data_IF_934938211135
#
_entry.id   IF_934938211135
#
_cell.length_a   1.000
_cell.length_b   1.000
_cell.length_c   1.000
_cell.angle_alpha   90.00
_cell.angle_beta   90.00
_cell.angle_gamma   90.00
#
_symmetry.space_group_name_H-M   'P 1'
#
loop_
_entity.id
_entity.type
_entity.pdbx_description
1 polymer ?
#
# COMPACT_ATOMS: atom_id res chain seq x y z
N UNK A 1 -1.85 -8.12 -4.85
CA UNK A 1 -2.58 -7.27 -3.11
C UNK A 1 -2.02 -8.25 -1.93
N UNK A 2 -1.33 -7.93 -1.31
CA UNK A 2 -1.05 -8.16 0.55
C UNK A 2 -2.48 -7.94 0.94
N UNK A 3 -2.75 -9.17 1.97
CA UNK A 3 -3.82 -8.14 3.16
C UNK A 3 -3.05 -7.05 4.05
N UNK A 4 -4.11 -6.18 4.38
CA UNK A 4 -3.55 -5.05 5.31
C UNK A 4 -4.16 -3.59 4.50
N UNK A 5 -3.94 -2.92 5.56
CA UNK A 5 -3.91 -1.17 5.39
C UNK A 5 -2.95 -0.69 6.57
N UNK A 6 -2.41 0.42 5.63
CA UNK A 6 -1.87 1.74 6.82
C UNK A 6 -2.00 2.89 6.49
N UNK A 7 -1.70 3.89 7.88
CA UNK A 7 -2.18 5.08 7.64
C UNK A 7 -1.03 5.75 7.47
N UNK A 8 -0.44 6.77 7.34
CA UNK A 8 0.66 7.84 7.29
C UNK A 8 0.33 8.68 7.50
N UNK A 9 1.27 9.58 8.46
CA UNK A 9 0.57 10.90 9.28
C UNK A 9 1.83 11.84 9.71
N UNK A 10 2.09 12.80 10.50
CA UNK A 10 3.39 12.88 11.88
C UNK A 10 2.77 12.60 12.45
N UNK A 11 4.10 11.79 13.41
CA UNK A 11 4.69 11.42 14.56
C UNK A 11 3.73 11.27 15.58
N UNK A 12 2.97 12.68 15.82
CA UNK A 12 2.19 12.97 17.12
C UNK A 12 0.70 12.20 16.72
N UNK A 13 0.30 12.08 15.40
CA UNK A 13 -0.96 12.06 14.78
C UNK A 13 -0.54 10.13 14.87
N UNK A 14 0.22 9.59 14.18
CA UNK A 14 0.34 7.80 14.72
C UNK A 14 0.35 8.05 15.83
N UNK A 15 1.21 8.57 16.97
CA UNK A 15 1.22 7.95 18.17
C UNK A 15 -0.09 7.93 18.94
N UNK A 16 -1.33 9.11 18.78
CA UNK A 16 -2.15 9.36 18.95
C UNK A 16 -3.41 8.05 17.85
N UNK A 17 -3.20 7.87 16.99
CA UNK A 17 -3.82 6.87 16.72
C UNK A 17 -3.97 5.14 16.92
N UNK A 18 -2.33 5.12 17.87
CA UNK A 18 -2.11 3.88 18.43
C UNK A 18 -2.71 3.78 19.71
N UNK A 19 -3.28 4.77 20.25
CA UNK A 19 -4.19 4.91 21.49
C UNK A 19 -5.35 4.58 21.41
N UNK A 20 -5.76 5.59 20.30
CA UNK A 20 -7.46 5.58 20.00
C UNK A 20 -8.32 4.91 19.19
N UNK A 21 -7.47 4.25 17.77
CA UNK A 21 -7.79 3.63 16.75
C UNK A 21 -8.85 2.24 17.25
N UNK A 22 -9.53 2.13 17.00
CA UNK A 22 -10.41 0.90 17.38
C UNK A 22 -9.98 -0.25 16.67
N UNK A 23 -9.74 0.04 15.25
CA UNK A 23 -9.41 -1.24 14.59
C UNK A 23 -7.89 -1.63 14.75
N UNK A 24 -6.81 -0.50 15.12
CA UNK A 24 -5.47 -0.94 15.71
C UNK A 24 -5.66 -2.14 16.82
N UNK A 25 -6.16 -1.45 17.89
CA UNK A 25 -6.34 -1.55 19.38
C UNK A 25 -7.08 -2.86 19.08
N UNK A 26 -7.96 -3.44 18.45
CA UNK A 26 -9.56 -4.52 18.83
C UNK A 26 -9.05 -5.28 17.95
N UNK A 27 -7.69 -5.65 16.54
CA UNK A 27 -7.77 -6.45 16.03
C UNK A 27 -5.91 -7.05 16.00
N UNK A 28 -5.68 -8.29 15.51
CA UNK A 28 -4.36 -8.90 15.09
C UNK A 28 -3.67 -8.60 14.61
N UNK A 29 -2.36 -8.51 14.81
CA UNK A 29 -1.55 -8.04 14.18
C UNK A 29 -1.37 -9.22 12.68
N UNK A 30 -1.21 -8.09 11.79
CA UNK A 30 -0.76 -8.70 10.14
C UNK A 30 0.45 -10.10 10.54
N UNK A 31 0.29 -11.26 9.65
CA UNK A 31 1.13 -11.88 9.40
C UNK A 31 2.55 -11.90 8.90
N UNK A 32 3.49 -11.98 9.91
CA UNK A 32 5.48 -11.98 9.44
C UNK A 32 5.61 -11.48 7.59
N UNK A 33 5.14 -13.21 7.21
CA UNK A 33 5.65 -13.22 6.05
C UNK A 33 4.41 -11.93 4.75
N UNK A 34 3.10 -11.76 5.47
CA UNK A 34 2.54 -10.47 4.97
C UNK A 34 3.29 -9.11 4.26
N UNK A 35 3.80 -8.78 6.06
CA UNK A 35 4.85 -7.71 6.05
C UNK A 35 5.98 -7.60 5.13
N UNK A 36 6.51 -8.93 5.03
CA UNK A 36 7.68 -8.75 4.57
C UNK A 36 7.80 -8.63 3.29
N UNK A 37 6.62 -9.68 2.80
CA UNK A 37 6.41 -9.13 1.02
C UNK A 37 5.79 -7.95 0.96
N UNK A 38 4.98 -6.78 1.51
CA UNK A 38 4.91 -5.77 1.63
C UNK A 38 5.92 -4.66 1.61
N UNK A 39 7.27 -5.03 2.44
CA UNK A 39 8.09 -4.09 2.33
C UNK A 39 8.59 -4.64 0.90
N UNK A 40 9.32 -5.86 0.61
CA UNK A 40 10.17 -5.95 -0.73
C UNK A 40 9.21 -5.63 -1.71
N UNK A 41 7.62 -4.83 -1.67
CA UNK A 41 7.29 -4.45 -2.77
C UNK A 41 7.57 -2.63 -2.94
N UNK A 42 7.53 -2.59 -1.94
CA UNK A 42 8.03 -0.75 -1.66
C UNK A 42 9.59 -0.63 -2.41
N UNK A 43 10.34 -2.02 -1.74
CA UNK A 43 11.69 -1.53 -2.42
C UNK A 43 11.42 -1.64 -3.83
N UNK A 44 10.83 -2.43 -4.33
CA UNK A 44 10.57 -2.74 -5.50
C UNK A 44 10.07 -0.92 -6.67
N UNK A 45 8.67 -0.49 -6.02
CA UNK A 45 8.58 0.61 -6.26
C UNK A 45 9.46 1.71 -6.24
N UNK A 46 10.07 1.68 -5.36
CA UNK A 46 11.09 2.98 -5.49
C UNK A 46 12.47 2.87 -5.39
N UNK A 47 12.68 1.81 -6.75
CA UNK A 47 13.90 1.08 -7.63
C UNK A 47 13.33 1.73 -9.00
N UNK A 48 12.29 1.54 -9.45
CA UNK A 48 11.83 1.61 -11.15
C UNK A 48 10.06 2.21 -10.97
N UNK A 49 9.68 3.03 -11.92
CA UNK A 49 8.24 3.31 -12.49
C UNK A 49 7.92 2.27 -13.17
N UNK A 50 8.58 1.38 -13.98
CA UNK A 50 8.31 1.40 -15.22
C UNK A 50 7.08 0.00 -15.24
N UNK A 51 7.27 -0.64 -13.81
CA UNK A 51 5.87 -1.15 -13.79
C UNK A 51 4.24 -0.23 -13.76
N UNK A 52 4.63 1.25 -13.25
CA UNK A 52 3.62 1.93 -13.30
C UNK A 52 3.37 2.67 -14.21
N UNK A 53 4.20 2.99 -15.01
CA UNK A 53 4.10 3.20 -16.64
C UNK A 53 3.58 2.71 -17.42
N UNK A 54 4.30 1.36 -17.40
CA UNK A 54 3.16 0.19 -18.60
C UNK A 54 1.94 -0.12 -18.03
N UNK A 55 1.37 0.56 -17.27
CA UNK A 55 -0.13 0.28 -16.75
C UNK A 55 -0.81 1.21 -17.29
N UNK A 56 -0.33 2.69 -16.89
CA UNK A 56 -0.45 3.81 -17.55
C UNK A 56 -1.39 3.56 -19.22
N UNK A 57 -0.04 3.31 -19.69
CA UNK A 57 0.19 2.89 -21.16
C UNK A 57 -1.17 1.66 -21.80
N UNK A 58 -1.27 1.00 -20.42
CA UNK A 58 -2.29 -0.44 -20.97
C UNK A 58 -3.34 0.31 -20.77
N UNK A 59 -3.83 1.22 -19.97
CA UNK A 59 -4.88 1.68 -19.49
C UNK A 59 -5.31 3.04 -20.62
N UNK A 60 -4.17 3.50 -20.63
CA UNK A 60 -4.72 4.47 -22.06
C UNK A 60 -5.54 3.88 -23.59
N UNK A 61 -4.56 2.91 -23.82
CA UNK A 61 -5.02 1.87 -24.83
C UNK A 61 -6.31 1.53 -25.06
N UNK A 62 -6.34 0.45 -23.69
CA UNK A 62 -8.00 0.08 -23.32
C UNK A 62 -8.78 1.33 -23.58
N UNK A 63 -8.42 2.16 -23.04
CA UNK A 63 -9.57 3.05 -22.72
C UNK A 63 -9.95 4.31 -24.63
N UNK A 64 -9.00 3.94 -24.92
CA UNK A 64 -8.89 4.82 -26.59
C UNK A 64 -9.38 3.83 -27.31
N UNK A 65 -9.63 2.15 -27.16
CA UNK A 65 -10.31 1.36 -28.15
C UNK A 65 -11.69 0.86 -27.80
N UNK A 66 -12.38 1.02 -26.74
CA UNK A 66 -13.39 1.28 -25.78
C UNK A 66 -14.11 2.14 -26.53
N UNK A 67 -13.49 2.71 -26.90
CA UNK A 67 -14.24 4.47 -27.03
C UNK A 67 -14.81 4.28 -28.83
#
# INVERSE_FOLDING_TARGET
>A
GASGGFTSARREVVELLRQRSRPYLFSNTVAPSIVGASIAVLDLLEGSTALRDKLADNTAWFRGAIR
#
